data_IF_765919626104
#
_entry.id   IF_765919626104
#
_cell.length_a   1.000
_cell.length_b   1.000
_cell.length_c   1.000
_cell.angle_alpha   90.00
_cell.angle_beta   90.00
_cell.angle_gamma   90.00
#
_symmetry.space_group_name_H-M   'P 1'
#
loop_
_entity.id
_entity.type
_entity.pdbx_description
1 polymer ?
#
# COMPACT_ATOMS: atom_id res chain seq x y z
N UNK A 1 -16.55 -1.87 -14.65
CA UNK A 1 -16.07 -2.96 -13.54
C UNK A 1 -14.93 -2.13 -12.91
N UNK A 2 -15.51 -2.21 -11.63
CA UNK A 2 -14.21 -1.22 -10.66
C UNK A 2 -13.52 -2.60 -10.46
N UNK A 3 -11.97 -2.39 -11.56
CA UNK A 3 -10.86 -3.52 -10.74
C UNK A 3 -9.85 -3.02 -9.26
N UNK A 4 -10.30 -3.28 -8.43
CA UNK A 4 -9.33 -2.89 -7.38
C UNK A 4 -8.22 -4.47 -7.66
N UNK A 5 -7.26 -3.58 -7.47
CA UNK A 5 -5.90 -4.98 -8.01
C UNK A 5 -4.17 -4.37 -7.30
N UNK A 6 -3.42 -4.75 -7.26
CA UNK A 6 -2.18 -4.58 -6.76
C UNK A 6 -1.01 -4.26 -8.68
N UNK A 7 -0.84 -3.51 -8.49
CA UNK A 7 0.50 -3.15 -9.76
C UNK A 7 1.90 -3.40 -8.76
N UNK A 8 2.18 -4.83 -9.01
CA UNK A 8 3.65 -5.08 -8.92
C UNK A 8 4.48 -4.36 -10.26
N UNK A 9 5.48 -3.61 -9.53
CA UNK A 9 6.47 -2.65 -10.90
C UNK A 9 7.60 -3.66 -9.92
N UNK A 10 8.64 -3.57 -11.15
CA UNK A 10 9.79 -3.76 -11.78
C UNK A 10 10.61 -2.34 -11.72
N UNK A 11 11.19 -1.49 -10.91
CA UNK A 11 11.97 -0.28 -10.80
C UNK A 11 13.68 -0.58 -11.12
N UNK A 12 13.99 0.75 -11.60
CA UNK A 12 15.41 1.03 -11.94
C UNK A 12 16.14 0.17 -10.43
N UNK A 13 17.24 -0.43 -11.06
CA UNK A 13 18.00 -1.06 -10.50
C UNK A 13 17.78 -2.90 -9.84
N UNK A 14 16.78 -3.12 -10.93
CA UNK A 14 15.97 -4.60 -10.43
C UNK A 14 15.72 -4.77 -9.16
N UNK A 15 14.90 -3.75 -8.20
CA UNK A 15 14.20 -3.65 -7.18
C UNK A 15 12.57 -3.97 -8.08
N UNK A 16 12.14 -3.85 -6.71
CA UNK A 16 10.15 -4.38 -7.14
C UNK A 16 9.30 -3.35 -6.33
N UNK A 17 8.66 -2.88 -6.83
CA UNK A 17 7.49 -2.40 -5.77
C UNK A 17 6.49 -2.43 -6.30
N UNK A 18 5.13 -2.98 -5.31
CA UNK A 18 3.61 -2.83 -5.52
C UNK A 18 2.78 -1.45 -5.13
N UNK A 19 1.91 -1.36 -6.03
CA UNK A 19 0.78 -0.50 -5.50
C UNK A 19 -0.33 -0.78 -5.41
N UNK A 20 -1.38 -0.46 -4.67
CA UNK A 20 -2.51 -0.86 -4.41
C UNK A 20 -3.54 0.53 -5.27
N UNK A 21 -4.12 -0.38 -6.53
CA UNK A 21 -5.25 0.72 -6.87
C UNK A 21 -6.62 0.27 -6.45
N UNK A 22 -7.51 1.75 -6.34
CA UNK A 22 -8.62 1.60 -5.56
C UNK A 22 -9.34 1.23 -6.74
N UNK A 23 -11.23 1.33 -6.81
CA UNK A 23 -11.88 0.85 -7.52
C UNK A 23 -12.34 2.19 -8.90
N UNK A 24 -11.60 3.04 -8.20
CA UNK A 24 -11.87 4.98 -8.96
C UNK A 24 -10.45 4.81 -9.71
N UNK A 25 -9.31 3.86 -9.77
CA UNK A 25 -8.54 3.83 -10.24
C UNK A 25 -7.27 5.05 -9.53
N UNK A 26 -7.29 5.44 -8.43
CA UNK A 26 -6.24 5.98 -7.66
C UNK A 26 -5.41 5.15 -6.87
N UNK A 27 -4.30 5.69 -6.52
CA UNK A 27 -3.42 4.66 -6.47
C UNK A 27 -3.64 5.21 -4.08
N UNK A 28 -4.01 3.97 -3.78
CA UNK A 28 -4.30 4.09 -2.23
C UNK A 28 -2.77 4.06 -1.81
N UNK A 29 -2.30 3.14 -1.84
CA UNK A 29 -0.88 2.83 -1.41
C UNK A 29 0.19 2.38 -1.99
N UNK A 30 1.34 2.84 -1.80
CA UNK A 30 2.40 2.08 -2.35
C UNK A 30 3.27 1.38 -1.42
N UNK A 31 3.98 0.51 -1.86
CA UNK A 31 5.15 -0.19 -1.28
C UNK A 31 6.37 0.28 -1.10
N UNK A 32 7.02 -0.04 0.35
CA UNK A 32 8.55 -0.06 -0.25
C UNK A 32 9.03 -0.81 -1.23
N UNK A 33 10.36 -0.26 -1.62
CA UNK A 33 11.13 -0.71 -2.38
C UNK A 33 12.10 -2.03 -2.20
N UNK A 34 11.49 -3.44 -2.36
CA UNK A 34 11.55 -4.27 -2.38
C UNK A 34 12.79 -5.26 -3.14
N UNK A 35 14.09 -5.60 -2.90
CA UNK A 35 15.06 -6.26 -3.64
C UNK A 35 14.74 -7.38 -4.22
N UNK A 36 13.95 -8.13 -4.28
CA UNK A 36 13.47 -9.29 -4.81
C UNK A 36 11.56 -9.31 -5.11
N UNK A 37 11.49 -10.01 -6.46
CA UNK A 37 10.10 -10.25 -6.37
C UNK A 37 9.10 -11.25 -4.98
N UNK A 38 9.69 -12.15 -4.68
CA UNK A 38 9.74 -13.16 -3.89
C UNK A 38 9.34 -12.20 -2.82
N UNK A 39 9.75 -11.33 -2.31
CA UNK A 39 9.69 -10.27 -1.34
C UNK A 39 8.52 -9.23 -1.27
N UNK A 40 8.18 -9.19 -2.17
CA UNK A 40 7.22 -8.02 -2.63
C UNK A 40 5.56 -8.90 -2.73
N UNK A 41 5.89 -10.22 -3.10
CA UNK A 41 4.68 -11.14 -3.21
C UNK A 41 4.37 -11.71 -1.50
N UNK A 42 5.41 -11.65 -0.73
CA UNK A 42 5.14 -12.17 0.37
C UNK A 42 4.53 -10.74 1.05
N UNK A 43 5.07 -9.45 0.74
CA UNK A 43 4.44 -8.52 1.23
C UNK A 43 3.42 -8.15 1.03
N UNK A 44 2.36 -8.40 -0.51
CA UNK A 44 1.38 -8.61 -0.76
C UNK A 44 0.37 -9.52 -0.09
N UNK A 45 0.92 -10.42 0.48
CA UNK A 45 0.24 -11.63 1.30
C UNK A 45 -0.28 -11.33 2.45
N UNK A 46 0.82 -10.44 2.76
CA UNK A 46 1.12 -10.43 4.22
C UNK A 46 -0.38 -8.76 4.44
N UNK A 47 -0.16 -8.01 3.72
CA UNK A 47 -0.80 -6.51 3.33
C UNK A 47 -2.31 -7.72 3.21
N UNK A 48 -2.90 -8.27 2.62
CA UNK A 48 -4.65 -9.03 2.22
C UNK A 48 -4.47 -9.46 3.73
N UNK A 49 -3.64 -9.98 4.39
CA UNK A 49 -4.21 -10.38 5.91
C UNK A 49 -4.41 -9.23 6.87
N UNK A 50 -3.35 -8.37 7.12
CA UNK A 50 -3.43 -7.76 7.91
C UNK A 50 -3.81 -6.45 7.87
N UNK A 51 -4.40 -5.73 6.41
CA UNK A 51 -4.89 -4.61 5.90
C UNK A 51 -6.36 -4.32 6.41
N UNK A 52 -7.10 -5.56 6.79
CA UNK A 52 -8.30 -5.38 7.79
C UNK A 52 -8.12 -4.54 9.25
N UNK A 53 -6.85 -4.84 9.75
CA UNK A 53 -6.75 -4.47 10.98
C UNK A 53 -6.36 -3.01 10.73
N UNK A 54 -7.09 -2.35 11.52
CA UNK A 54 -6.93 -0.67 11.36
C UNK A 54 -5.63 -0.37 12.41
N UNK A 55 -5.25 -1.62 13.37
CA UNK A 55 -3.86 -1.19 14.23
C UNK A 55 -2.53 -1.08 13.63
N UNK A 56 -2.46 -2.01 12.57
CA UNK A 56 -1.40 -1.40 11.52
C UNK A 56 -1.28 -0.60 10.95
N UNK A 57 -2.25 0.25 10.83
CA UNK A 57 -1.82 1.41 9.87
C UNK A 57 -1.36 2.62 11.47
N UNK A 58 -0.30 3.23 10.99
CA UNK A 58 -0.26 4.37 11.53
C UNK A 58 -0.27 5.56 10.69
N UNK A 59 -0.71 6.67 11.52
CA UNK A 59 -0.89 8.22 10.65
C UNK A 59 0.54 8.89 11.13
N UNK A 60 0.85 9.46 10.56
CA UNK A 60 1.99 10.31 10.71
C UNK A 60 1.82 11.60 9.44
N UNK A 61 2.43 12.55 10.30
CA UNK A 61 2.91 14.08 9.34
C UNK A 61 4.31 13.86 8.73
N UNK A 62 4.31 14.38 7.59
CA UNK A 62 5.78 15.16 6.68
C UNK A 62 6.11 15.71 6.93
N UNK A 63 7.48 15.98 6.13
CA UNK A 63 8.06 17.85 6.62
C UNK A 63 7.60 18.81 6.59
N UNK A 64 6.31 18.68 5.51
CA UNK A 64 5.28 19.87 5.35
C UNK A 64 3.68 19.90 6.20
N UNK A 65 4.41 19.05 7.44
CA UNK A 65 2.94 18.76 8.16
C UNK A 65 1.70 18.13 7.59
N UNK A 66 1.86 17.86 6.12
CA UNK A 66 0.52 16.86 5.56
C UNK A 66 0.70 14.98 6.03
N UNK A 67 -0.72 15.06 6.49
CA UNK A 67 -1.12 13.67 6.91
C UNK A 67 -0.79 12.67 5.98
N UNK A 68 -0.37 11.65 6.54
CA UNK A 68 -0.33 10.47 5.39
C UNK A 68 -0.38 9.20 6.23
N UNK A 69 -0.59 7.66 6.10
CA UNK A 69 -0.60 6.83 6.87
C UNK A 69 0.61 5.73 6.22
N UNK A 70 1.10 5.05 7.05
CA UNK A 70 2.19 3.78 6.64
C UNK A 70 1.43 2.29 7.26
N UNK A 71 1.94 1.63 6.80
CA UNK A 71 1.29 0.23 6.53
C UNK A 71 2.53 -0.37 7.47
N UNK A 72 2.23 -0.95 8.45
CA UNK A 72 3.37 -1.84 9.51
C UNK A 72 3.07 -3.55 9.39
N UNK A 73 4.26 -4.33 9.50
CA UNK A 73 3.82 -5.58 9.84
C UNK A 73 3.89 -5.81 11.33
N UNK A 74 3.68 -6.86 11.80
CA UNK A 74 4.06 -7.38 12.99
C UNK A 74 5.25 -7.37 13.61
N UNK A 75 6.42 -6.90 13.29
CA UNK A 75 7.75 -6.80 13.36
C UNK A 75 7.92 -5.18 13.16
N UNK A 76 7.11 -4.53 13.33
CA UNK A 76 7.30 -3.19 13.12
C UNK A 76 7.60 -2.85 11.99
N UNK A 77 7.64 -3.62 11.05
CA UNK A 77 8.57 -3.40 9.66
C UNK A 77 7.78 -2.41 8.59
N UNK A 78 8.26 -1.52 8.23
CA UNK A 78 7.21 -0.96 7.38
C UNK A 78 6.69 -1.12 6.42
N UNK A 79 5.93 -1.35 5.49
CA UNK A 79 5.54 -2.53 4.25
C UNK A 79 5.32 -1.94 3.22
N UNK A 80 4.83 -0.51 3.74
CA UNK A 80 4.49 1.22 2.11
C UNK A 80 4.06 2.01 3.25
N UNK A 81 3.62 2.80 2.77
CA UNK A 81 3.47 4.42 2.99
C UNK A 81 1.71 4.73 1.46
N UNK A 82 1.47 5.79 2.03
CA UNK A 82 0.22 6.52 1.39
C UNK A 82 0.48 8.01 0.76
N UNK A 83 0.25 8.30 -0.12
CA UNK A 83 0.89 9.71 -0.40
C UNK A 83 0.24 10.62 0.54
N UNK A 84 0.98 12.13 0.95
CA UNK A 84 0.45 12.66 2.00
C UNK A 84 -0.91 13.49 1.39
N UNK A 85 -1.57 13.52 2.57
CA UNK A 85 -3.13 14.06 2.08
C UNK A 85 -3.38 15.49 2.52
N UNK A 86 -3.84 15.96 2.15
CA UNK A 86 -4.34 17.76 2.62
C UNK A 86 -4.43 17.54 3.85
N UNK A 87 -5.33 16.60 4.90
CA UNK A 87 -6.00 16.62 6.33
C UNK A 87 -6.28 15.01 6.63
N UNK A 88 -6.17 15.38 7.97
CA UNK A 88 -6.30 13.95 8.64
C UNK A 88 -7.97 12.89 8.55
N UNK A 89 -8.59 13.76 7.90
CA UNK A 89 -10.24 12.91 7.50
C UNK A 89 -9.80 12.19 6.29
N UNK A 90 -9.12 13.09 5.35
CA UNK A 90 -9.07 12.39 3.59
C UNK A 90 -8.06 11.31 4.51
N UNK A 91 -6.95 11.25 5.36
CA UNK A 91 -6.36 10.04 5.33
C UNK A 91 -7.00 8.99 6.17
N UNK A 92 -7.81 8.98 6.93
CA UNK A 92 -8.30 8.16 7.31
C UNK A 92 -9.32 7.47 6.67
N UNK A 93 -10.18 8.35 5.84
CA UNK A 93 -11.07 8.02 4.84
C UNK A 93 -9.82 6.76 3.59
N UNK A 94 -8.68 7.21 3.43
CA UNK A 94 -8.30 6.27 2.66
C UNK A 94 -7.64 5.23 3.17
N UNK A 95 -7.25 5.09 4.60
CA UNK A 95 -7.14 3.89 5.64
C UNK A 95 -8.55 3.15 5.25
N UNK A 96 -9.53 3.30 5.67
CA UNK A 96 -10.76 2.59 5.31
C UNK A 96 -11.31 2.19 3.82
N UNK A 97 -10.55 2.75 2.91
CA UNK A 97 -10.44 2.55 1.93
C UNK A 97 -9.29 1.24 1.22
N UNK A 98 -8.38 1.41 2.19
CA UNK A 98 -7.53 0.55 2.18
C UNK A 98 -7.62 -0.40 2.59
N UNK A 99 -8.16 -0.89 3.68
CA UNK A 99 -8.45 -1.88 4.37
C UNK A 99 -9.57 -2.55 3.10
N UNK A 100 -10.95 -2.18 2.98
CA UNK A 100 -11.80 -2.93 2.12
C UNK A 100 -10.87 -3.00 0.42
N UNK A 101 -9.89 -2.16 -0.18
CA UNK A 101 -9.21 -2.63 -1.61
C UNK A 101 -8.27 -3.94 -1.29
N UNK A 102 -7.60 -3.80 -0.07
CA UNK A 102 -5.97 -4.64 0.15
C UNK A 102 -6.54 -6.04 0.32
N UNK A 103 -8.04 -6.68 0.38
CA UNK A 103 -8.57 -7.69 0.63
C UNK A 103 -8.47 -8.59 -1.08
N UNK A 104 -8.02 -7.49 -2.01
CA UNK A 104 -8.28 -8.50 -3.29
C UNK A 104 -7.13 -8.98 -3.74
N UNK A 105 -7.46 -10.61 -4.19
CA UNK A 105 -6.91 -11.38 -4.95
C UNK A 105 -6.15 -10.90 -5.94
N UNK A 106 -6.49 -9.57 -6.70
CA UNK A 106 -6.10 -9.31 -8.23
C UNK A 106 -4.53 -9.05 -7.74
N UNK A 107 -3.62 -9.20 -8.55
CA UNK A 107 -1.95 -8.71 -9.00
C UNK A 107 -2.07 -8.84 -10.32
N UNK A 108 -1.32 -7.23 -10.69
CA UNK A 108 -0.94 -7.20 -12.18
C UNK A 108 0.23 -7.06 -11.65
N UNK A 109 1.36 -8.11 -12.78
CA UNK A 109 2.26 -8.57 -12.96
C UNK A 109 3.12 -7.85 -14.13
N UNK A 110 3.90 -6.00 -13.55
CA UNK A 110 4.12 -5.64 -14.41
C UNK A 110 6.21 -5.42 -14.48
N UNK A 111 6.20 -6.54 -14.20
CA UNK A 111 7.82 -6.95 -13.92
C UNK A 111 8.46 -7.53 -15.46
N UNK A 112 7.58 -7.44 -16.35
CA UNK A 112 8.56 -7.94 -17.72
C UNK A 112 9.25 -7.08 -18.44
#
# INVERSE_FOLDING_TARGET
MSHVYYELKKVRNGHFLFKLRGSAGEIIFFSEVYSSKASAEHAISYVRYSAPDETTYELRHDSHERPYFILKSKDEQIIGHSDPYSCESAARKAIKTAMQCAVTPEIKDLTR
#
